data_IF_238591945912
#
_entry.id   IF_238591945912
#
_cell.length_a   1.000
_cell.length_b   1.000
_cell.length_c   1.000
_cell.angle_alpha   90.00
_cell.angle_beta   90.00
_cell.angle_gamma   90.00
#
_symmetry.space_group_name_H-M   'P 1'
#
loop_
_entity.id
_entity.type
_entity.pdbx_description
1 polymer ?
#
# COMPACT_ATOMS: atom_id res chain seq x y z
N UNK A 1 35.85 -12.42 25.52
CA UNK A 1 34.59 -12.90 24.59
C UNK A 1 34.02 -11.78 24.02
N UNK A 2 34.46 -11.64 22.32
CA UNK A 2 34.05 -10.35 21.49
C UNK A 2 32.15 -10.13 20.90
N UNK A 3 31.75 -9.73 21.24
CA UNK A 3 30.34 -9.59 21.28
C UNK A 3 30.18 -8.72 19.43
N UNK A 4 30.19 -9.18 18.90
CA UNK A 4 29.45 -8.81 17.05
C UNK A 4 28.02 -8.64 17.52
N UNK A 5 27.17 -6.92 17.10
CA UNK A 5 25.96 -6.56 16.77
C UNK A 5 25.63 -6.28 15.41
N UNK A 6 25.06 -6.50 15.15
CA UNK A 6 24.61 -6.25 14.02
C UNK A 6 23.14 -5.41 13.42
N UNK A 7 22.84 -4.61 12.74
CA UNK A 7 21.43 -3.94 12.66
C UNK A 7 21.98 -3.45 11.38
N UNK A 8 20.61 -3.89 10.76
CA UNK A 8 20.30 -4.05 9.38
C UNK A 8 19.21 -2.27 9.40
N UNK A 9 20.48 -1.04 8.40
CA UNK A 9 19.61 0.02 8.49
C UNK A 9 19.55 1.04 6.94
N UNK A 10 19.96 -0.29 5.79
CA UNK A 10 19.68 0.35 4.53
C UNK A 10 18.92 -0.33 3.65
N UNK A 11 16.99 0.01 3.30
CA UNK A 11 16.55 -0.60 2.96
C UNK A 11 16.60 0.44 1.34
N UNK A 12 17.25 -0.33 0.27
CA UNK A 12 17.12 0.52 -1.19
C UNK A 12 16.11 0.37 -2.20
N UNK A 13 14.96 0.83 -1.56
CA UNK A 13 13.45 0.65 -2.15
C UNK A 13 12.54 -0.67 -1.56
N UNK A 14 12.97 -1.30 -0.75
CA UNK A 14 12.91 -2.71 -0.81
C UNK A 14 12.85 -3.34 0.37
N UNK A 15 12.09 -4.35 1.16
CA UNK A 15 12.38 -4.77 2.14
C UNK A 15 14.12 -5.84 1.73
N UNK A 16 14.70 -5.76 3.52
CA UNK A 16 16.34 -6.77 2.89
C UNK A 16 15.66 -7.73 3.79
N UNK A 17 15.89 -8.86 2.79
CA UNK A 17 15.54 -10.25 3.06
C UNK A 17 16.96 -11.03 3.17
N UNK A 18 17.90 -10.14 3.05
CA UNK A 18 19.68 -11.28 2.57
C UNK A 18 20.92 -9.71 2.86
N UNK A 19 21.30 -10.01 3.49
CA UNK A 19 22.82 -9.49 3.92
C UNK A 19 24.07 -10.39 4.17
N UNK A 20 25.13 -9.72 3.39
CA UNK A 20 25.89 -10.78 3.12
C UNK A 20 27.64 -9.85 4.26
N UNK A 21 28.27 -10.24 4.90
CA UNK A 21 29.61 -10.30 5.12
C UNK A 21 30.54 -11.47 4.81
N UNK A 22 32.14 -10.96 4.74
CA UNK A 22 33.04 -11.58 4.94
C UNK A 22 34.06 -11.79 6.20
N UNK A 23 34.39 -13.00 7.01
CA UNK A 23 34.88 -13.06 8.08
C UNK A 23 36.06 -13.63 7.71
N UNK A 24 37.12 -13.15 7.90
CA UNK A 24 38.66 -13.63 8.91
C UNK A 24 39.37 -13.76 10.39
N UNK A 25 40.21 -14.36 10.27
CA UNK A 25 41.02 -14.59 12.14
C UNK A 25 42.29 -14.30 11.74
N UNK A 26 43.15 -13.40 13.00
CA UNK A 26 44.27 -13.54 12.85
C UNK A 26 44.83 -13.42 14.03
N UNK A 27 45.78 -13.99 14.32
CA UNK A 27 46.48 -14.54 15.73
C UNK A 27 47.67 -13.24 15.35
N UNK A 28 47.69 -12.12 14.80
CA UNK A 28 48.83 -11.33 14.81
C UNK A 28 49.79 -11.37 13.80
N UNK A 29 50.07 -12.27 13.24
CA UNK A 29 51.00 -12.45 12.18
C UNK A 29 50.53 -13.43 10.95
N UNK A 30 49.97 -14.55 10.87
CA UNK A 30 48.91 -14.53 9.59
C UNK A 30 47.53 -14.20 10.05
N UNK A 31 46.40 -14.69 8.58
CA UNK A 31 45.39 -14.38 8.84
C UNK A 31 44.92 -15.58 7.89
N UNK A 32 43.79 -16.07 7.74
CA UNK A 32 42.96 -16.96 7.49
C UNK A 32 42.18 -16.32 5.79
N UNK A 33 42.32 -16.98 4.79
CA UNK A 33 41.22 -16.92 4.18
C UNK A 33 39.85 -15.88 3.92
N UNK A 34 39.11 -14.85 4.19
CA UNK A 34 38.05 -14.91 4.26
C UNK A 34 36.66 -15.57 3.67
N UNK A 35 36.34 -15.78 4.49
CA UNK A 35 34.63 -16.98 4.49
C UNK A 35 33.52 -15.78 4.23
N UNK A 36 32.90 -15.91 2.98
CA UNK A 36 31.19 -14.84 3.29
C UNK A 36 30.61 -15.61 4.53
N UNK A 37 29.69 -15.07 4.82
CA UNK A 37 29.15 -15.02 5.72
C UNK A 37 27.23 -14.45 5.42
N UNK A 38 26.69 -15.48 5.41
CA UNK A 38 25.18 -14.83 5.19
C UNK A 38 24.23 -14.74 6.16
N UNK A 39 23.08 -13.39 6.10
CA UNK A 39 22.64 -12.75 7.24
C UNK A 39 21.35 -12.82 6.36
N UNK A 40 20.46 -14.08 6.61
CA UNK A 40 18.66 -14.02 6.70
C UNK A 40 18.02 -13.74 7.55
N UNK A 41 17.21 -12.59 6.54
CA UNK A 41 16.14 -11.87 7.43
C UNK A 41 15.02 -11.98 6.77
N UNK A 42 14.16 -12.08 7.51
CA UNK A 42 13.24 -12.41 7.97
C UNK A 42 12.23 -11.67 7.51
N UNK A 43 11.38 -11.37 6.82
CA UNK A 43 10.47 -10.07 6.37
C UNK A 43 9.25 -10.05 7.99
N UNK A 44 9.62 -8.89 8.15
CA UNK A 44 8.26 -8.37 9.15
C UNK A 44 7.10 -6.88 8.51
N UNK A 45 5.69 -6.78 8.83
CA UNK A 45 5.35 -5.62 8.29
C UNK A 45 5.75 -4.42 9.23
N UNK A 46 6.45 -3.96 8.66
CA UNK A 46 7.05 -2.85 10.00
C UNK A 46 8.01 -1.57 8.86
N UNK A 47 7.48 -1.60 7.81
CA UNK A 47 7.27 -0.31 6.96
C UNK A 47 5.75 0.09 6.72
N UNK A 48 6.33 1.35 6.85
CA UNK A 48 4.57 2.66 7.34
C UNK A 48 3.99 2.23 5.70
N UNK A 49 2.49 2.59 5.79
CA UNK A 49 1.86 2.95 3.74
C UNK A 49 2.08 3.90 3.92
N UNK A 50 2.60 4.52 2.93
CA UNK A 50 2.47 5.81 1.56
C UNK A 50 1.31 6.24 1.25
N UNK A 51 0.69 7.10 1.38
CA UNK A 51 -0.63 7.56 0.65
C UNK A 51 -0.09 8.89 -0.46
N UNK A 52 -0.59 8.77 -1.70
CA UNK A 52 -1.04 9.65 -2.34
C UNK A 52 -2.08 10.29 -2.45
N UNK A 53 -2.48 11.61 -2.54
CA UNK A 53 -3.98 12.54 -2.60
C UNK A 53 -3.23 13.92 -3.29
N UNK A 54 -3.84 13.55 -4.64
CA UNK A 54 -3.69 15.10 -5.38
C UNK A 54 -5.27 15.69 -4.56
N UNK A 55 -4.93 17.32 -5.00
CA UNK A 55 -6.22 17.89 -5.03
C UNK A 55 -7.28 17.69 -6.03
N UNK A 56 -8.63 17.74 -6.39
CA UNK A 56 -9.25 17.78 -7.27
C UNK A 56 -10.71 18.84 -6.81
N UNK A 57 -11.26 18.79 -7.71
CA UNK A 57 -12.97 20.02 -7.59
C UNK A 57 -13.85 18.61 -8.91
N UNK A 58 -15.06 18.85 -8.06
CA UNK A 58 -16.13 18.37 -8.33
C UNK A 58 -17.22 19.55 -8.71
N UNK A 59 -17.73 19.86 -9.67
CA UNK A 59 -18.78 20.84 -10.10
C UNK A 59 -20.07 20.53 -9.11
N UNK A 60 -21.31 21.27 -8.98
CA UNK A 60 -22.23 21.06 -8.24
C UNK A 60 -22.93 20.39 -9.55
N UNK A 61 -23.66 19.35 -9.44
CA UNK A 61 -24.32 18.28 -10.21
C UNK A 61 -23.62 17.18 -10.55
N UNK A 62 -22.16 18.27 -10.73
CA UNK A 62 -21.13 16.74 -11.73
C UNK A 62 -20.43 15.40 -10.67
N UNK A 63 -19.90 14.59 -11.44
CA UNK A 63 -19.13 13.63 -10.89
C UNK A 63 -17.84 13.52 -11.33
N UNK A 64 -16.58 13.00 -10.65
CA UNK A 64 -15.43 12.50 -11.07
C UNK A 64 -15.15 11.35 -10.30
N UNK A 65 -14.58 10.58 -11.45
CA UNK A 65 -14.13 9.16 -11.53
C UNK A 65 -12.85 9.39 -10.45
N UNK A 66 -12.83 8.62 -9.00
CA UNK A 66 -11.28 8.55 -8.03
C UNK A 66 -10.34 7.86 -8.52
N UNK A 67 -9.41 7.77 -9.78
CA UNK A 67 -8.28 7.13 -9.82
C UNK A 67 -7.13 7.34 -9.53
N UNK A 68 -6.20 6.02 -9.89
CA UNK A 68 -4.73 6.16 -9.17
C UNK A 68 -3.50 7.38 -9.11
N UNK A 69 -4.39 8.31 -10.25
CA UNK A 69 -3.59 10.15 -10.45
C UNK A 69 -4.21 10.73 -9.22
N UNK A 70 -5.48 10.53 -8.71
CA UNK A 70 -5.76 11.45 -7.35
C UNK A 70 -5.50 10.79 -5.99
N UNK A 71 -5.47 9.48 -6.13
CA UNK A 71 -5.56 9.03 -5.24
C UNK A 71 -4.64 7.61 -4.96
N UNK A 72 -3.80 7.44 -4.39
CA UNK A 72 -2.95 6.36 -4.66
C UNK A 72 -2.07 5.59 -3.33
N UNK A 73 -1.87 4.37 -3.19
CA UNK A 73 -0.81 4.16 -1.95
C UNK A 73 0.24 3.32 -2.45
N UNK A 74 1.28 3.43 -1.23
CA UNK A 74 2.22 2.14 -1.97
C UNK A 74 3.07 1.74 -0.48
N UNK A 75 3.45 0.91 -0.23
CA UNK A 75 4.22 0.33 1.22
C UNK A 75 5.42 -0.64 0.45
N UNK A 76 6.25 -0.85 1.26
CA UNK A 76 7.15 -1.39 0.82
C UNK A 76 7.93 -2.98 1.68
N UNK A 77 6.63 -3.16 2.08
CA UNK A 77 6.62 -4.82 2.93
C UNK A 77 6.65 -5.85 1.90
N UNK A 78 7.18 -6.79 1.63
CA UNK A 78 7.47 -8.06 1.42
C UNK A 78 7.44 -9.12 1.84
N UNK A 79 5.87 -10.00 1.17
CA UNK A 79 5.18 -9.76 0.30
C UNK A 79 4.34 -8.69 0.21
N UNK A 80 3.93 -8.10 -0.67
CA UNK A 80 2.94 -6.82 -0.41
C UNK A 80 1.64 -7.15 -0.85
N UNK A 81 1.52 -6.64 0.88
CA UNK A 81 -0.12 -6.68 1.39
C UNK A 81 -1.31 -5.67 0.53
N UNK A 82 -2.39 -6.15 1.31
CA UNK A 82 -3.74 -5.47 0.94
C UNK A 82 -3.67 -4.11 0.98
N UNK A 83 -3.67 -3.59 0.45
CA UNK A 83 -3.74 -1.72 0.80
C UNK A 83 -5.62 -1.34 0.86
N UNK A 84 -5.70 -0.87 1.81
CA UNK A 84 -7.17 -0.58 1.95
C UNK A 84 -7.11 1.35 2.65
N UNK A 85 -7.93 2.18 1.66
CA UNK A 85 -8.12 3.42 2.22
C UNK A 85 -9.36 3.29 2.89
N UNK A 86 -9.62 4.37 4.14
CA UNK A 86 -10.63 4.14 5.20
C UNK A 86 -10.99 5.25 5.09
N UNK A 87 -12.40 6.25 4.77
CA UNK A 87 -13.05 7.39 4.79
C UNK A 87 -12.60 7.66 6.42
N UNK A 88 -12.32 8.08 6.63
CA UNK A 88 -12.22 8.62 8.27
C UNK A 88 -13.03 9.86 8.56
N UNK A 89 -13.25 10.53 7.85
CA UNK A 89 -14.48 12.00 7.55
C UNK A 89 -15.13 12.10 6.17
N UNK A 90 -16.35 11.66 5.91
CA UNK A 90 -17.35 11.63 4.92
C UNK A 90 -16.99 13.41 4.38
N UNK A 91 -16.76 13.36 3.18
CA UNK A 91 -17.60 14.72 2.24
C UNK A 91 -17.66 15.26 3.08
N UNK A 92 -18.37 16.96 2.94
CA UNK A 92 -19.26 18.18 3.60
C UNK A 92 -20.13 18.12 2.54
N UNK A 93 -19.55 17.98 1.25
CA UNK A 93 -20.74 17.88 0.25
C UNK A 93 -20.09 16.95 -0.96
N UNK A 94 -21.88 16.90 -1.60
CA UNK A 94 -21.66 15.18 -2.19
C UNK A 94 -21.41 13.84 -1.45
N UNK A 95 -21.17 12.91 -2.37
CA UNK A 95 -21.22 11.80 -1.83
C UNK A 95 -20.17 10.79 -2.58
N UNK A 96 -19.40 10.63 -2.12
CA UNK A 96 -18.89 8.58 -2.72
C UNK A 96 -19.80 7.81 -3.05
N UNK A 97 -19.58 7.66 -4.16
CA UNK A 97 -20.42 6.50 -5.12
C UNK A 97 -19.97 5.33 -5.92
N UNK A 98 -20.13 4.05 -5.72
CA UNK A 98 -19.56 2.97 -6.40
C UNK A 98 -19.46 3.32 -7.81
N UNK A 99 -18.42 2.94 -8.97
CA UNK A 99 -18.39 3.20 -10.14
C UNK A 99 -19.20 2.65 -10.81
N UNK A 100 -19.93 1.56 -10.54
CA UNK A 100 -20.81 0.35 -11.42
C UNK A 100 -22.06 0.82 -11.49
N UNK A 101 -22.20 1.50 -10.10
CA UNK A 101 -23.65 2.91 -10.33
C UNK A 101 -23.64 3.87 -11.48
N UNK A 102 -23.06 4.18 -12.19
CA UNK A 102 -22.82 5.40 -12.47
C UNK A 102 -22.68 4.89 -13.69
N UNK A 103 -22.37 3.72 -14.52
CA UNK A 103 -22.93 3.37 -15.60
C UNK A 103 -24.19 3.25 -16.00
N UNK A 104 -24.84 2.71 -14.82
CA UNK A 104 -26.32 2.46 -15.42
C UNK A 104 -27.09 3.17 -15.45
N UNK A 105 -26.76 4.44 -14.71
CA UNK A 105 -27.78 5.85 -15.19
C UNK A 105 -28.16 6.21 -16.00
N UNK A 106 -27.30 6.14 -17.46
CA UNK A 106 -27.50 5.86 -18.83
C UNK A 106 -29.10 4.55 -19.32
N UNK A 107 -29.36 3.70 -18.36
CA UNK A 107 -30.29 2.58 -18.69
C UNK A 107 -31.45 2.07 -17.44
N UNK A 108 -32.51 2.62 -16.96
CA UNK A 108 -33.69 1.80 -16.65
C UNK A 108 -33.74 1.31 -15.55
N UNK A 109 -35.14 1.83 -14.70
CA UNK A 109 -35.15 1.30 -13.65
C UNK A 109 -34.66 0.52 -12.09
N UNK A 110 -34.09 0.84 -11.21
CA UNK A 110 -33.70 0.61 -10.07
C UNK A 110 -34.57 -0.70 -9.04
N UNK A 111 -34.08 -1.70 -8.44
CA UNK A 111 -34.79 -2.28 -7.85
C UNK A 111 -34.51 -1.69 -6.11
N UNK A 112 -35.22 -2.82 -5.41
CA UNK A 112 -35.34 -1.83 -3.88
C UNK A 112 -34.40 -1.91 -2.98
N UNK A 113 -33.78 -3.55 -3.68
CA UNK A 113 -31.85 -3.63 -3.26
C UNK A 113 -30.81 -2.85 -3.54
N UNK A 114 -30.67 -2.28 -4.80
CA UNK A 114 -29.96 -1.31 -5.13
C UNK A 114 -29.74 0.08 -5.02
N UNK A 115 -31.45 0.30 -4.66
CA UNK A 115 -31.60 1.39 -3.72
C UNK A 115 -30.91 1.47 -2.02
N UNK A 116 -31.06 0.35 -1.66
CA UNK A 116 -30.49 0.40 -0.74
C UNK A 116 -28.99 0.28 -0.56
N UNK A 117 -28.23 -0.22 -1.47
CA UNK A 117 -26.84 -0.20 -1.42
C UNK A 117 -26.13 0.76 -1.49
N UNK A 118 -27.17 1.63 -2.86
CA UNK A 118 -26.88 3.30 -3.02
C UNK A 118 -27.12 4.13 -2.01
N UNK A 119 -27.96 3.95 -0.47
CA UNK A 119 -27.83 4.62 0.72
C UNK A 119 -26.48 4.21 1.37
N UNK A 120 -26.02 2.96 1.63
CA UNK A 120 -24.83 2.91 2.61
C UNK A 120 -23.69 4.22 2.23
N UNK A 121 -23.11 4.80 2.69
CA UNK A 121 -22.11 5.83 2.49
C UNK A 121 -20.65 4.47 2.25
N UNK A 122 -19.83 4.67 1.14
CA UNK A 122 -18.42 3.94 1.48
C UNK A 122 -17.70 4.46 2.25
N UNK A 123 -17.49 3.38 3.25
CA UNK A 123 -16.43 3.75 4.05
C UNK A 123 -14.92 3.24 3.95
N UNK A 124 -15.05 2.52 3.06
CA UNK A 124 -13.54 1.74 2.62
C UNK A 124 -13.72 1.31 1.34
N UNK A 125 -12.41 1.31 0.62
CA UNK A 125 -12.16 0.12 -0.43
C UNK A 125 -10.68 -0.32 -0.80
N UNK A 126 -10.09 -0.69 -1.58
CA UNK A 126 -8.78 -1.27 -1.79
C UNK A 126 -8.19 -0.89 -2.68
N UNK A 127 -6.92 -0.71 -2.52
CA UNK A 127 -6.34 0.09 -4.14
C UNK A 127 -6.50 -0.55 -5.37
N UNK A 128 -7.00 -1.99 -4.99
CA UNK A 128 -7.19 -2.95 -6.10
C UNK A 128 -8.53 -2.76 -6.65
N UNK A 129 -9.66 -2.52 -6.18
CA UNK A 129 -11.15 -2.07 -6.40
C UNK A 129 -10.76 -0.52 -7.06
N UNK A 130 -9.86 0.30 -6.45
CA UNK A 130 -9.77 1.68 -7.00
C UNK A 130 -9.16 1.47 -8.51
N UNK A 131 -8.12 0.80 -8.87
CA UNK A 131 -7.24 0.69 -10.01
C UNK A 131 -8.05 -0.13 -11.30
N UNK A 132 -9.27 -0.62 -10.67
CA UNK A 132 -10.33 -1.37 -11.36
C UNK A 132 -11.93 -0.79 -11.61
N UNK A 133 -11.65 0.00 -11.10
CA UNK A 133 -13.17 1.50 -11.05
C UNK A 133 -13.94 0.87 -10.81
N UNK A 134 -13.87 0.61 -9.08
CA UNK A 134 -15.00 -0.28 -8.15
C UNK A 134 -15.65 -1.50 -8.60
N UNK A 135 -15.35 -2.17 -8.32
CA UNK A 135 -16.83 -3.59 -8.52
C UNK A 135 -17.90 -3.23 -7.46
#
# INVERSE_FOLDING_TARGET
>A
MGLINYVQSESKGAEPTIDQLSISVSDGLHRSAPVPFYIIISPTNDEMPSLLLANFTVNEGGMRELTPSILNGFDLDSPLDTLTFTVVQPPAHGSLINGIYSSEKSRYTDTEAELLQRSLPITSFTLQELQQGGK
#
